data_IF_738451568080
#
_entry.id   IF_738451568080
#
_cell.length_a   1.000
_cell.length_b   1.000
_cell.length_c   1.000
_cell.angle_alpha   90.00
_cell.angle_beta   90.00
_cell.angle_gamma   90.00
#
_symmetry.space_group_name_H-M   'P 1'
#
loop_
_entity.id
_entity.type
_entity.pdbx_description
1 polymer ?
#
# COMPACT_ATOMS: atom_id res chain seq x y z
N UNK A 1 1.98 -7.66 -15.69
CA UNK A 1 1.36 -6.40 -15.44
C UNK A 1 0.58 -6.24 -13.96
N UNK A 2 0.78 -4.88 -13.64
CA UNK A 2 0.36 -4.81 -12.18
C UNK A 2 -0.80 -4.86 -12.45
N UNK A 3 -1.71 -5.76 -11.25
CA UNK A 3 -3.22 -5.91 -11.31
C UNK A 3 -3.76 -4.75 -10.89
N UNK A 4 -4.46 -4.11 -11.81
CA UNK A 4 -5.04 -3.12 -11.46
C UNK A 4 -6.01 -3.76 -10.27
N UNK A 5 -6.46 -2.89 -9.28
CA UNK A 5 -7.73 -3.35 -8.38
C UNK A 5 -9.04 -3.24 -8.78
N UNK A 6 -10.21 -3.86 -8.63
CA UNK A 6 -11.22 -4.02 -9.20
C UNK A 6 -12.22 -2.74 -8.30
N UNK A 7 -12.50 -1.67 -9.71
CA UNK A 7 -12.57 -0.49 -9.33
C UNK A 7 -14.42 -0.73 -10.02
N UNK A 8 -15.25 -0.08 -9.11
CA UNK A 8 -16.90 0.11 -9.27
C UNK A 8 -17.21 0.39 -10.93
N UNK A 9 -17.61 0.36 -11.58
CA UNK A 9 -18.16 0.79 -13.06
C UNK A 9 -18.32 2.34 -12.82
N UNK A 10 -19.13 3.37 -12.06
CA UNK A 10 -19.54 4.66 -11.85
C UNK A 10 -18.22 4.79 -10.56
N UNK A 11 -16.59 4.55 -10.68
CA UNK A 11 -15.74 5.17 -9.84
C UNK A 11 -15.64 6.72 -9.91
N UNK A 12 -16.13 7.44 -8.15
CA UNK A 12 -16.28 8.79 -8.09
C UNK A 12 -15.42 8.84 -7.08
N UNK A 13 -14.27 9.22 -6.99
CA UNK A 13 -13.78 9.76 -5.62
C UNK A 13 -13.81 11.09 -5.78
N UNK A 14 -14.82 11.56 -4.37
CA UNK A 14 -15.13 13.03 -4.37
C UNK A 14 -13.72 14.02 -4.15
N UNK A 15 -13.14 13.39 -3.39
CA UNK A 15 -11.88 13.89 -2.44
C UNK A 15 -10.51 13.13 -3.13
N UNK A 16 -10.16 13.03 -4.22
CA UNK A 16 -9.31 12.55 -4.72
C UNK A 16 -7.48 13.62 -4.44
N UNK A 17 -5.92 12.89 -4.32
CA UNK A 17 -5.06 13.47 -4.27
C UNK A 17 -5.05 14.08 -5.88
N UNK A 18 -4.63 15.62 -5.58
CA UNK A 18 -4.36 16.21 -6.84
C UNK A 18 -2.59 16.12 -7.24
N UNK A 19 -2.33 15.40 -7.87
CA UNK A 19 -0.79 15.20 -8.72
C UNK A 19 -0.22 16.63 -8.46
N UNK A 20 -0.50 17.40 -8.49
CA UNK A 20 -0.10 19.10 -7.88
C UNK A 20 -0.02 19.07 -6.61
N UNK A 21 -0.76 18.87 -5.68
CA UNK A 21 0.12 18.48 -4.13
C UNK A 21 1.31 17.59 -4.06
N UNK A 22 1.00 16.51 -4.60
CA UNK A 22 2.33 15.79 -4.58
C UNK A 22 3.63 16.83 -5.48
N UNK A 23 3.27 16.83 -6.12
CA UNK A 23 4.53 17.68 -6.86
C UNK A 23 4.52 19.43 -6.30
N UNK A 24 4.30 19.54 -5.57
CA UNK A 24 4.65 20.54 -4.97
C UNK A 24 5.88 20.53 -3.27
N UNK A 25 5.81 18.69 -2.82
CA UNK A 25 7.00 18.26 -2.12
C UNK A 25 7.63 17.76 -3.42
N UNK A 26 9.27 18.13 -3.79
CA UNK A 26 10.03 17.37 -4.66
C UNK A 26 10.84 16.07 -3.87
N UNK A 27 10.17 15.88 -2.27
CA UNK A 27 10.59 14.40 -1.41
C UNK A 27 9.37 13.55 -1.57
N UNK A 28 7.96 13.46 -2.83
CA UNK A 28 7.49 12.44 -2.65
C UNK A 28 7.39 12.68 -4.50
N UNK A 29 6.89 11.11 -4.88
CA UNK A 29 6.53 11.05 -6.35
C UNK A 29 5.55 9.71 -6.32
N UNK A 30 4.54 10.09 -7.33
CA UNK A 30 3.45 9.40 -7.83
C UNK A 30 3.92 8.07 -8.05
N UNK A 31 4.03 7.02 -7.74
CA UNK A 31 5.01 5.70 -7.76
C UNK A 31 3.93 4.77 -8.96
N UNK A 32 2.36 4.81 -8.31
CA UNK A 32 1.31 4.14 -9.37
C UNK A 32 0.13 5.47 -9.46
N UNK A 33 -0.41 5.00 -10.26
CA UNK A 33 -1.83 5.21 -10.19
C UNK A 33 -2.81 4.66 -10.61
N UNK A 34 -4.03 3.76 -9.65
CA UNK A 34 -4.77 2.89 -10.36
C UNK A 34 -5.89 3.30 -10.53
N UNK A 35 -5.93 4.58 -10.27
CA UNK A 35 -7.89 5.32 -11.04
C UNK A 35 -6.64 6.73 -11.09
N UNK A 36 -7.65 7.24 -12.04
CA UNK A 36 -7.00 8.63 -12.54
C UNK A 36 -8.60 9.46 -12.85
N UNK A 37 -8.07 10.84 -12.96
CA UNK A 37 -9.36 11.42 -13.91
C UNK A 37 -9.13 13.03 -13.97
N UNK A 38 -10.11 13.15 -15.15
CA UNK A 38 -8.80 14.40 -15.91
C UNK A 38 -7.69 14.34 -15.95
N UNK A 39 -7.38 13.84 -16.91
CA UNK A 39 -6.18 13.37 -17.71
C UNK A 39 -4.80 13.17 -16.68
N UNK A 40 -5.26 12.46 -15.67
CA UNK A 40 -4.42 11.80 -14.63
C UNK A 40 -3.26 12.81 -13.52
N UNK A 41 -4.50 14.61 -13.34
CA UNK A 41 -3.89 15.49 -12.28
C UNK A 41 -5.19 14.67 -11.07
N UNK A 42 -5.80 14.04 -10.69
CA UNK A 42 -7.05 13.39 -10.25
C UNK A 42 -6.42 11.82 -9.63
N UNK A 43 -6.03 11.95 -8.17
CA UNK A 43 -5.12 10.24 -7.87
C UNK A 43 -6.30 9.55 -7.07
N UNK A 44 -6.70 8.46 -7.89
CA UNK A 44 -7.06 7.55 -6.43
C UNK A 44 -7.74 6.66 -7.15
N UNK A 45 -7.54 5.61 -7.01
CA UNK A 45 -6.57 5.24 -5.77
C UNK A 45 -4.88 5.38 -6.23
N UNK A 46 -4.23 5.67 -5.74
CA UNK A 46 -2.74 5.66 -5.66
C UNK A 46 -2.05 5.63 -4.61
N UNK A 47 -0.37 4.94 -5.08
CA UNK A 47 0.54 4.76 -4.42
C UNK A 47 1.53 5.88 -4.95
N UNK A 48 1.72 6.49 -3.40
CA UNK A 48 2.79 7.92 -3.42
C UNK A 48 3.87 7.57 -2.30
N UNK A 49 5.41 7.98 -3.59
CA UNK A 49 6.20 7.15 -3.05
C UNK A 49 7.63 8.13 -2.47
N UNK A 50 8.10 8.38 -0.61
CA UNK A 50 9.14 9.53 -0.68
C UNK A 50 10.45 9.06 -1.01
N UNK A 51 10.97 9.89 -1.88
CA UNK A 51 12.08 9.57 -3.04
C UNK A 51 13.09 9.83 -2.16
N UNK A 52 13.14 10.02 -0.39
CA UNK A 52 14.15 9.97 0.30
C UNK A 52 14.21 8.56 1.47
N UNK A 53 13.10 7.85 1.39
CA UNK A 53 13.42 6.89 2.84
C UNK A 53 12.81 5.35 1.86
N UNK A 54 12.11 5.76 0.86
CA UNK A 54 11.21 4.75 0.08
C UNK A 54 9.85 4.24 0.75
N UNK A 55 9.43 4.79 1.76
CA UNK A 55 8.16 4.48 2.49
C UNK A 55 7.04 5.60 1.62
N UNK A 56 5.79 4.76 1.52
CA UNK A 56 4.75 4.71 0.60
C UNK A 56 3.24 5.32 1.86
N UNK A 57 2.77 6.16 1.35
CA UNK A 57 1.53 6.14 1.42
C UNK A 57 0.08 5.26 0.35
N UNK A 58 -0.93 5.42 0.90
CA UNK A 58 -1.59 4.96 -0.05
C UNK A 58 -3.12 5.69 -0.20
N UNK A 59 -3.80 6.34 -1.16
CA UNK A 59 -4.84 6.90 -1.03
C UNK A 59 -5.58 5.80 -1.73
N UNK A 60 -6.99 5.94 -0.98
CA UNK A 60 -7.85 4.58 -1.76
C UNK A 60 -9.46 5.53 -0.78
N UNK A 61 -10.09 5.91 -2.24
CA UNK A 61 -11.77 5.84 -2.19
C UNK A 61 -11.92 7.23 -1.19
N UNK A 62 -10.82 8.08 -1.10
CA UNK A 62 -10.94 9.74 -0.16
C UNK A 62 -12.60 9.84 -0.73
N UNK A 63 -13.92 9.85 0.27
CA UNK A 63 -14.48 10.40 0.20
C UNK A 63 -15.34 10.75 1.68
N UNK A 64 -16.02 11.83 1.38
CA UNK A 64 -17.18 11.57 2.82
C UNK A 64 -18.19 10.79 3.12
N UNK A 65 -18.70 10.32 2.11
CA UNK A 65 -19.68 8.88 2.15
C UNK A 65 -19.00 7.79 2.84
N UNK A 66 -19.77 6.48 3.22
CA UNK A 66 -19.26 5.33 2.99
C UNK A 66 -18.56 5.21 1.53
N UNK A 67 -17.31 3.93 1.93
CA UNK A 67 -17.44 3.45 0.08
C UNK A 67 -17.58 2.04 1.18
N UNK A 68 -18.32 1.43 0.49
CA UNK A 68 -18.32 -0.42 0.75
C UNK A 68 -17.64 -1.01 0.27
N UNK A 69 -16.95 -0.33 -0.91
CA UNK A 69 -15.55 -1.47 -2.08
C UNK A 69 -14.46 -0.83 -1.29
N UNK A 70 -14.47 0.08 -0.48
CA UNK A 70 -13.36 0.76 0.09
C UNK A 70 -12.12 -0.19 0.43
N UNK A 71 -12.49 -1.55 1.49
CA UNK A 71 -12.00 -2.30 2.01
C UNK A 71 -11.28 -3.44 0.91
N UNK A 72 -12.19 -3.73 0.15
CA UNK A 72 -11.83 -4.60 -1.63
C UNK A 72 -10.56 -4.09 -2.03
N UNK A 73 -11.03 -2.89 -2.12
CA UNK A 73 -10.14 -2.35 -3.09
C UNK A 73 -8.58 -1.80 -1.81
N UNK A 74 -8.44 -1.88 -1.22
CA UNK A 74 -7.30 -1.65 -0.39
C UNK A 74 -6.75 -3.00 -0.52
N UNK A 75 -7.58 -4.05 -0.05
CA UNK A 75 -6.88 -5.29 0.11
C UNK A 75 -6.28 -5.50 -1.47
N UNK A 76 -7.14 -5.77 -2.16
CA UNK A 76 -6.70 -5.66 -3.73
C UNK A 76 -5.15 -5.45 -4.10
N UNK A 77 -5.17 -3.83 -3.48
CA UNK A 77 -3.32 -3.20 -3.90
C UNK A 77 -2.85 -3.65 -2.59
N UNK A 78 -3.01 -4.23 -1.56
CA UNK A 78 -1.77 -4.85 -0.71
C UNK A 78 -1.30 -6.17 -1.42
N UNK A 79 -2.34 -7.26 -1.82
CA UNK A 79 -2.42 -8.40 -2.59
C UNK A 79 -1.82 -8.75 -3.77
N UNK A 80 -2.07 -7.93 -4.08
CA UNK A 80 -1.36 -7.54 -5.93
C UNK A 80 -0.20 -7.12 -6.61
N UNK A 81 -0.32 -5.68 -5.39
CA UNK A 81 1.06 -4.57 -5.70
C UNK A 81 1.76 -4.92 -4.98
N UNK A 82 1.66 -4.85 -3.50
CA UNK A 82 2.67 -5.42 -2.47
C UNK A 82 3.14 -6.62 -1.96
N UNK A 83 1.95 -7.38 -3.16
CA UNK A 83 2.55 -8.58 -2.64
C UNK A 83 2.44 -9.26 -1.02
N UNK A 84 2.09 -10.53 -0.57
CA UNK A 84 2.25 -10.90 0.54
C UNK A 84 3.65 -10.38 1.42
N UNK A 85 3.41 -9.87 2.01
CA UNK A 85 4.31 -9.16 3.36
C UNK A 85 5.24 -10.47 3.88
N UNK A 86 4.71 -11.67 3.64
CA UNK A 86 5.22 -13.06 4.35
C UNK A 86 6.55 -13.28 4.08
N UNK A 87 7.49 -12.53 4.54
CA UNK A 87 9.07 -13.19 3.95
C UNK A 87 8.99 -14.56 5.34
N UNK A 88 8.88 -15.88 5.05
CA UNK A 88 8.52 -16.79 6.02
C UNK A 88 9.73 -16.06 7.04
N UNK A 89 9.66 -15.96 8.34
CA UNK A 89 10.58 -15.46 9.58
C UNK A 89 11.56 -17.25 9.02
N UNK A 90 12.66 -17.20 9.67
CA UNK A 90 13.28 -18.67 9.96
C UNK A 90 12.63 -19.05 11.20
N UNK A 91 12.01 -19.95 11.85
CA UNK A 91 12.05 -20.54 12.55
C UNK A 91 12.68 -20.29 13.67
N UNK A 92 13.78 -20.29 13.66
CA UNK A 92 15.25 -20.80 14.22
C UNK A 92 15.82 -18.70 14.71
N UNK A 93 15.37 -17.78 14.27
CA UNK A 93 15.27 -16.16 14.61
C UNK A 93 14.02 -16.60 15.36
N UNK A 94 13.57 -17.29 15.62
CA UNK A 94 12.54 -17.04 16.73
C UNK A 94 12.65 -17.48 17.95
N UNK A 95 13.87 -16.55 18.45
CA UNK A 95 14.81 -16.32 19.69
C UNK A 95 14.64 -17.57 21.05
N UNK A 96 13.20 -18.00 21.01
CA UNK A 96 12.42 -18.76 22.11
C UNK A 96 13.25 -20.28 21.95
N UNK A 97 13.20 -20.54 21.01
CA UNK A 97 14.09 -22.23 20.19
C UNK A 97 15.70 -22.43 20.66
N UNK A 98 16.31 -20.93 20.61
CA UNK A 98 17.88 -21.28 20.62
C UNK A 98 17.67 -21.02 22.17
N UNK A 99 16.82 -19.89 23.16
CA UNK A 99 17.02 -20.27 24.47
C UNK A 99 16.97 -21.37 25.27
N UNK A 100 15.87 -22.78 24.24
CA UNK A 100 15.42 -24.04 24.91
C UNK A 100 16.53 -24.60 24.55
N UNK A 101 17.49 -24.36 23.47
CA UNK A 101 18.66 -25.27 23.14
C UNK A 101 20.12 -25.14 24.07
N UNK A 102 19.80 -23.81 24.61
CA UNK A 102 21.32 -23.17 25.62
C UNK A 102 20.86 -23.49 27.12
N UNK A 103 19.88 -24.46 27.29
CA UNK A 103 19.17 -24.29 28.68
C UNK A 103 19.52 -26.05 28.51
N UNK A 104 19.64 -26.91 28.05
CA UNK A 104 19.76 -28.50 27.28
C UNK A 104 21.22 -28.47 27.45
N UNK A 105 22.20 -27.82 27.17
CA UNK A 105 23.52 -28.05 27.00
C UNK A 105 24.61 -27.69 28.46
N UNK A 106 23.79 -27.81 29.95
CA UNK A 106 24.24 -27.50 30.93
C UNK A 106 24.62 -29.40 31.95
N UNK A 107 24.52 -30.24 31.13
CA UNK A 107 24.77 -31.49 31.77
C UNK A 107 26.37 -32.18 30.98
#
# INVERSE_FOLDING_TARGET
KKSVPSLPADYNSPRPMKAAQVKADKNWEVEVAFGSAKDGTLLDPAVIKSTQHGGRFVVVRQTPKAAPDRGKVFSEIIDNYFGSAVAPVDPVAKIATAWGSIKDNTK
#
